data_IF_917465019812
#
_entry.id   IF_917465019812
#
_cell.length_a   1.000
_cell.length_b   1.000
_cell.length_c   1.000
_cell.angle_alpha   90.00
_cell.angle_beta   90.00
_cell.angle_gamma   90.00
#
_symmetry.space_group_name_H-M   'P 1'
#
loop_
_entity.id
_entity.type
_entity.pdbx_description
1 polymer ?
#
# COMPACT_ATOMS: atom_id res chain seq x y z
N UNK A 1 5.18 66.30 -33.92
CA UNK A 1 5.91 67.52 -34.21
C UNK A 1 7.40 67.65 -33.85
N UNK A 2 8.74 67.25 -34.83
CA UNK A 2 9.99 67.02 -34.04
C UNK A 2 10.86 65.55 -34.08
N UNK A 3 11.28 65.23 -35.11
CA UNK A 3 12.34 65.17 -36.37
C UNK A 3 13.70 65.88 -35.49
N UNK A 4 14.81 64.37 -35.37
CA UNK A 4 15.84 64.64 -35.40
C UNK A 4 16.53 63.43 -35.71
N UNK A 5 17.22 62.95 -36.64
CA UNK A 5 17.94 62.86 -37.49
C UNK A 5 19.23 62.66 -36.93
N UNK A 6 20.25 61.66 -37.18
CA UNK A 6 21.49 61.87 -37.43
C UNK A 6 22.73 60.83 -36.55
N UNK A 7 23.38 59.85 -36.75
CA UNK A 7 24.39 59.94 -37.54
C UNK A 7 24.76 58.71 -37.48
N UNK A 8 25.60 57.96 -38.89
CA UNK A 8 26.50 56.93 -39.09
C UNK A 8 27.76 57.09 -38.46
N UNK A 9 29.04 56.26 -37.89
CA UNK A 9 29.88 55.85 -38.20
C UNK A 9 30.35 54.69 -38.07
N UNK A 10 30.97 54.68 -38.89
CA UNK A 10 31.60 52.97 -39.88
C UNK A 10 32.81 52.86 -38.77
N UNK A 11 33.33 51.34 -38.18
CA UNK A 11 34.57 51.58 -38.18
C UNK A 11 35.05 50.04 -38.26
N UNK A 12 35.37 50.13 -39.86
CA UNK A 12 36.67 49.10 -40.30
C UNK A 12 37.51 48.70 -39.09
N UNK A 13 37.22 47.06 -38.57
CA UNK A 13 39.25 46.74 -38.39
C UNK A 13 38.75 45.20 -38.55
N UNK A 14 40.09 44.62 -39.29
CA UNK A 14 40.82 43.71 -39.41
C UNK A 14 40.19 42.57 -38.66
N UNK A 15 40.45 41.19 -38.79
CA UNK A 15 40.59 39.63 -38.81
C UNK A 15 41.69 39.36 -37.74
N UNK A 16 41.09 38.56 -37.33
CA UNK A 16 42.28 37.54 -36.42
C UNK A 16 41.40 35.94 -36.28
N UNK A 17 41.56 35.17 -37.36
CA UNK A 17 40.92 33.70 -37.88
C UNK A 17 41.80 32.94 -37.03
N UNK A 18 41.16 32.19 -35.55
CA UNK A 18 41.81 31.77 -34.54
C UNK A 18 40.49 30.13 -35.19
N UNK A 19 41.27 29.45 -35.44
CA UNK A 19 40.88 27.97 -35.88
C UNK A 19 41.03 27.75 -34.64
N UNK A 20 40.01 28.02 -33.40
CA UNK A 20 38.97 26.52 -32.54
C UNK A 20 38.17 25.52 -32.92
N UNK A 21 39.14 24.02 -32.78
CA UNK A 21 38.60 22.58 -32.99
C UNK A 21 37.01 22.77 -32.26
N UNK A 22 36.47 23.25 -32.96
CA UNK A 22 35.07 22.95 -32.33
C UNK A 22 34.99 21.50 -32.40
N UNK A 23 34.92 20.59 -31.63
CA UNK A 23 34.34 19.47 -31.29
C UNK A 23 32.56 19.39 -31.48
N UNK A 24 32.36 19.02 -32.67
CA UNK A 24 31.10 18.39 -32.87
C UNK A 24 30.73 17.83 -32.40
N UNK A 25 29.79 18.08 -31.11
CA UNK A 25 29.08 17.47 -30.72
C UNK A 25 28.02 16.39 -31.18
N UNK A 26 28.21 14.92 -31.70
CA UNK A 26 27.14 14.42 -31.94
C UNK A 26 25.48 14.78 -31.78
N UNK A 27 24.87 14.64 -32.31
CA UNK A 27 23.50 15.03 -32.29
C UNK A 27 22.64 14.46 -31.87
N UNK A 28 23.48 12.81 -31.88
CA UNK A 28 22.60 11.61 -31.95
C UNK A 28 23.11 10.90 -30.71
N UNK A 29 23.75 11.31 -30.02
CA UNK A 29 23.26 10.72 -28.43
C UNK A 29 21.83 11.17 -27.58
N UNK A 30 20.67 10.40 -28.46
CA UNK A 30 20.06 10.03 -27.81
C UNK A 30 19.95 9.87 -26.27
N UNK A 31 19.29 10.39 -24.93
CA UNK A 31 19.86 10.05 -23.97
C UNK A 31 18.88 8.92 -23.38
N UNK A 32 19.07 8.04 -23.77
CA UNK A 32 18.49 7.07 -23.06
C UNK A 32 17.46 7.21 -21.94
N UNK A 33 16.31 7.34 -21.87
CA UNK A 33 15.85 7.76 -20.34
C UNK A 33 16.04 6.57 -19.62
N UNK A 34 17.08 7.00 -18.29
CA UNK A 34 17.09 5.76 -17.37
C UNK A 34 15.66 5.43 -16.77
N UNK A 35 15.56 3.64 -17.35
CA UNK A 35 14.26 3.08 -17.38
C UNK A 35 13.97 3.41 -15.25
N UNK A 36 12.94 3.79 -15.26
CA UNK A 36 12.54 3.69 -13.66
C UNK A 36 11.37 2.72 -13.30
N UNK A 37 11.52 2.56 -11.64
CA UNK A 37 10.81 1.59 -11.21
C UNK A 37 10.16 1.99 -10.07
N UNK A 38 8.58 2.72 -10.22
CA UNK A 38 8.48 4.05 -9.12
C UNK A 38 7.32 2.95 -8.41
N UNK A 39 7.46 3.05 -7.06
CA UNK A 39 6.70 2.36 -5.98
C UNK A 39 6.36 2.66 -5.09
N UNK A 40 4.86 3.34 -4.82
CA UNK A 40 4.31 3.65 -3.62
C UNK A 40 4.40 2.94 -2.52
N UNK A 41 4.52 3.52 -1.48
CA UNK A 41 5.00 2.80 -0.04
C UNK A 41 4.32 3.70 1.06
N UNK A 42 3.81 2.86 1.90
CA UNK A 42 3.77 3.62 3.22
C UNK A 42 5.07 3.80 4.14
N UNK A 43 5.27 4.98 4.11
CA UNK A 43 6.29 5.58 5.05
C UNK A 43 6.42 6.56 5.92
N UNK A 44 7.23 6.20 7.08
CA UNK A 44 7.79 7.83 7.81
C UNK A 44 8.64 8.68 7.45
N UNK A 45 9.04 9.52 7.39
CA UNK A 45 9.92 10.38 7.47
C UNK A 45 11.06 10.16 8.57
N UNK A 46 12.23 10.12 8.75
CA UNK A 46 12.94 10.26 9.60
C UNK A 46 14.15 11.37 9.53
N UNK A 47 15.06 11.25 10.39
CA UNK A 47 16.21 12.27 10.52
C UNK A 47 17.64 11.20 9.35
N UNK A 48 17.16 10.03 9.35
CA UNK A 48 17.98 9.34 8.19
C UNK A 48 17.60 9.13 7.04
N UNK A 49 16.04 9.51 6.47
CA UNK A 49 15.78 9.06 5.51
C UNK A 49 14.35 8.23 5.36
N UNK A 50 13.48 7.25 4.84
CA UNK A 50 12.58 7.20 4.95
C UNK A 50 12.22 5.66 5.22
N UNK A 51 11.91 5.17 6.43
CA UNK A 51 11.71 4.19 7.11
C UNK A 51 10.22 3.77 6.47
N UNK A 52 10.21 2.44 6.29
CA UNK A 52 9.47 1.52 5.37
C UNK A 52 8.70 0.59 6.29
N UNK A 53 7.44 0.40 6.12
CA UNK A 53 6.60 -1.10 7.10
C UNK A 53 6.88 -2.60 6.36
N UNK A 54 7.16 -3.38 6.95
CA UNK A 54 6.24 -4.46 6.56
C UNK A 54 7.41 -5.15 5.55
N UNK A 55 6.71 -5.64 4.28
CA UNK A 55 7.60 -6.00 3.06
C UNK A 55 8.45 -5.38 2.49
N UNK A 56 7.84 -3.99 1.74
CA UNK A 56 8.63 -2.85 1.69
C UNK A 56 10.64 -2.69 2.32
N UNK A 57 10.15 -2.78 3.36
CA UNK A 57 11.36 -2.61 4.22
C UNK A 57 12.30 -3.62 3.96
N UNK A 58 11.87 -5.09 3.98
CA UNK A 58 12.59 -5.84 3.44
C UNK A 58 13.20 -5.83 1.91
N UNK A 59 12.58 -6.03 0.84
CA UNK A 59 12.36 -5.04 -0.16
C UNK A 59 13.76 -4.02 -0.45
N UNK A 60 13.75 -3.28 0.14
CA UNK A 60 14.47 -1.73 -0.07
C UNK A 60 15.92 -2.29 0.63
N UNK A 61 16.25 -3.80 1.18
CA UNK A 61 17.56 -4.35 1.78
C UNK A 61 17.75 -5.01 1.14
N UNK A 62 17.32 -5.89 0.12
CA UNK A 62 17.18 -6.92 -0.42
C UNK A 62 18.67 -6.71 -1.78
N UNK A 63 19.44 -7.13 -1.59
CA UNK A 63 20.91 -7.15 -2.20
C UNK A 63 21.20 -7.64 -3.56
N UNK A 64 19.96 -8.80 -3.84
CA UNK A 64 20.02 -9.39 -4.91
C UNK A 64 19.20 -8.74 -5.79
N UNK A 65 17.85 -8.07 -5.33
CA UNK A 65 16.86 -7.11 -5.64
C UNK A 65 17.53 -6.20 -6.25
N UNK A 66 18.33 -5.11 -5.62
CA UNK A 66 19.29 -3.84 -5.53
C UNK A 66 20.43 -4.06 -6.86
N UNK A 67 21.11 -5.77 -6.84
CA UNK A 67 22.47 -5.81 -7.74
C UNK A 67 21.64 -5.82 -9.12
N UNK A 68 20.12 -6.34 -9.33
CA UNK A 68 20.17 -6.88 -10.51
C UNK A 68 19.37 -5.87 -11.09
N UNK A 69 18.87 -4.86 -10.48
CA UNK A 69 18.38 -3.05 -11.05
C UNK A 69 19.56 -2.85 -11.03
N UNK A 70 20.81 -2.55 -10.67
CA UNK A 70 22.36 -1.88 -11.22
C UNK A 70 22.45 -2.27 -12.08
N UNK A 71 22.47 -3.76 -12.29
CA UNK A 71 22.76 -4.39 -13.91
C UNK A 71 22.29 -3.91 -15.32
N UNK A 72 20.89 -3.88 -14.62
CA UNK A 72 19.63 -3.69 -15.52
C UNK A 72 20.11 -1.96 -16.24
N UNK A 73 20.67 -0.49 -15.45
CA UNK A 73 20.69 -0.08 -15.02
C UNK A 73 19.13 0.68 -14.83
N UNK A 74 18.52 0.20 -13.88
CA UNK A 74 16.68 0.80 -13.50
C UNK A 74 17.35 1.78 -12.06
N UNK A 75 16.79 2.86 -12.31
CA UNK A 75 16.73 3.68 -10.98
C UNK A 75 15.26 3.29 -10.18
N UNK A 76 15.01 2.74 -8.99
CA UNK A 76 14.42 2.21 -7.71
C UNK A 76 13.93 3.80 -7.60
N UNK A 77 12.92 4.21 -7.41
CA UNK A 77 12.46 5.22 -6.38
C UNK A 77 11.00 4.94 -5.73
N UNK A 78 11.08 5.35 -4.75
CA UNK A 78 10.47 4.92 -3.60
C UNK A 78 9.45 6.07 -3.28
N UNK A 79 7.61 6.15 -3.46
CA UNK A 79 7.10 7.28 -3.08
C UNK A 79 6.37 7.32 -2.15
N UNK A 80 6.64 7.80 -1.30
CA UNK A 80 6.34 8.02 0.01
C UNK A 80 4.91 8.30 0.26
N UNK A 81 3.82 7.91 1.17
CA UNK A 81 2.56 8.08 0.94
C UNK A 81 2.44 7.88 2.53
N UNK A 82 1.25 9.01 3.13
CA UNK A 82 0.94 9.03 4.74
C UNK A 82 -0.13 7.88 5.08
N UNK A 83 -0.16 6.91 5.94
CA UNK A 83 -1.08 5.94 6.53
C UNK A 83 -2.36 6.58 6.11
N UNK A 84 -3.04 8.25 6.45
CA UNK A 84 -4.11 8.60 6.68
C UNK A 84 -4.56 9.10 5.03
N UNK A 85 -3.99 9.20 4.01
CA UNK A 85 -4.13 9.37 2.96
C UNK A 85 -3.92 8.09 1.86
N UNK A 86 -2.92 7.35 2.38
CA UNK A 86 -2.70 6.47 1.11
C UNK A 86 -3.57 5.56 0.11
N UNK A 87 -5.41 5.70 0.21
CA UNK A 87 -6.11 5.34 -0.68
C UNK A 87 -5.83 6.81 -1.85
N UNK A 88 -6.31 7.88 -1.57
CA UNK A 88 -6.08 8.53 -2.22
C UNK A 88 -4.73 9.15 -2.52
N UNK A 89 -3.72 9.62 -2.29
CA UNK A 89 -2.15 9.33 -2.90
C UNK A 89 -2.03 8.68 -3.91
N UNK A 90 -2.20 7.69 -3.72
CA UNK A 90 -2.17 6.29 -4.17
C UNK A 90 -2.66 6.04 -5.99
N UNK A 91 -3.65 6.62 -5.83
CA UNK A 91 -5.04 6.60 -6.74
C UNK A 91 -4.58 7.93 -7.66
N UNK A 92 -4.05 8.86 -7.20
CA UNK A 92 -3.96 9.94 -7.82
C UNK A 92 -3.17 10.02 -8.63
N UNK A 93 -1.60 9.06 -8.20
CA UNK A 93 -0.29 8.64 -8.93
C UNK A 93 -0.32 8.00 -9.90
N UNK A 94 -1.57 7.00 -9.38
CA UNK A 94 -1.67 5.93 -10.49
C UNK A 94 -1.88 6.56 -11.81
N UNK A 95 -3.11 7.48 -11.91
CA UNK A 95 -4.05 8.37 -11.88
C UNK A 95 -2.99 9.38 -13.25
N UNK A 96 -1.91 10.01 -12.21
CA UNK A 96 -0.71 10.87 -12.95
C UNK A 96 0.54 9.88 -13.73
N UNK A 97 0.67 9.13 -14.00
CA UNK A 97 1.24 8.13 -14.28
C UNK A 97 2.79 8.29 -13.10
N UNK A 98 2.61 8.81 -11.91
CA UNK A 98 4.21 8.85 -10.77
C UNK A 98 4.21 7.79 -10.29
N UNK A 99 3.23 6.81 -10.70
CA UNK A 99 3.94 5.28 -10.25
C UNK A 99 3.78 3.91 -11.18
N UNK A 100 4.40 2.78 -11.16
CA UNK A 100 3.96 2.19 -11.77
C UNK A 100 3.69 0.77 -10.52
N UNK A 101 3.77 0.93 -9.67
CA UNK A 101 3.64 -0.43 -8.62
C UNK A 101 3.19 0.47 -7.12
N UNK A 102 2.40 -0.02 -6.49
CA UNK A 102 1.69 0.25 -4.97
C UNK A 102 1.42 -1.30 -3.68
N UNK A 103 2.34 -1.08 -2.95
CA UNK A 103 1.60 -1.82 -1.59
C UNK A 103 0.30 -1.06 -1.49
N UNK A 104 -0.89 -1.71 -1.46
CA UNK A 104 -2.40 -1.24 -0.53
C UNK A 104 -3.19 -1.88 -0.93
N UNK A 105 -4.64 -1.96 -0.63
CA UNK A 105 -5.56 -1.94 0.04
C UNK A 105 -6.50 -2.42 -1.64
N UNK A 106 -7.36 -3.75 -1.16
CA UNK A 106 -8.66 -4.02 -2.14
C UNK A 106 -9.62 -2.80 -2.63
N UNK A 107 -10.39 -2.18 -2.04
CA UNK A 107 -11.44 -1.48 -1.95
C UNK A 107 -11.00 0.23 -3.17
N UNK A 108 -9.64 0.94 -2.37
CA UNK A 108 -9.29 1.40 -3.47
C UNK A 108 -8.61 1.51 -4.88
N UNK A 109 -8.16 0.17 -4.95
CA UNK A 109 -7.40 -0.80 -6.01
C UNK A 109 -8.78 -0.99 -6.81
N UNK A 110 -9.84 -0.99 -6.64
CA UNK A 110 -10.94 -1.53 -7.14
C UNK A 110 -11.48 -0.56 -7.63
N UNK A 111 -11.82 0.80 -6.61
CA UNK A 111 -12.01 1.95 -7.15
C UNK A 111 -11.52 2.81 -8.18
N UNK A 112 -10.04 2.32 -8.12
CA UNK A 112 -8.66 3.31 -9.73
C UNK A 112 -9.28 2.54 -10.71
N UNK A 113 -9.02 1.14 -10.55
CA UNK A 113 -9.48 0.12 -11.82
C UNK A 113 -10.94 0.43 -12.38
N UNK A 114 -12.72 0.72 -11.65
CA UNK A 114 -13.13 1.05 -12.61
C UNK A 114 -13.28 2.71 -12.97
N UNK A 115 -11.94 3.73 -12.92
CA UNK A 115 -11.86 4.97 -13.68
C UNK A 115 -11.24 4.88 -15.02
N UNK A 116 -10.70 3.44 -15.39
CA UNK A 116 -10.38 3.09 -16.26
C UNK A 116 -8.62 2.73 -16.51
N UNK A 117 -8.00 3.36 -15.24
CA UNK A 117 -6.64 2.96 -14.93
C UNK A 117 -6.37 1.58 -14.61
N UNK A 118 -5.38 0.84 -15.22
CA UNK A 118 -5.70 -0.69 -15.15
C UNK A 118 -4.18 -0.72 -14.40
N UNK A 119 -4.65 -1.66 -13.17
CA UNK A 119 -3.64 -1.95 -12.09
C UNK A 119 -4.35 -4.21 -12.34
N UNK A 120 -3.22 -4.82 -11.68
CA UNK A 120 -3.03 -6.01 -11.33
C UNK A 120 -2.73 -6.92 -10.16
N UNK A 121 -3.12 -7.04 -9.61
CA UNK A 121 -2.55 -8.04 -8.72
C UNK A 121 -0.77 -8.74 -8.86
N UNK A 122 0.48 -8.42 -8.69
CA UNK A 122 1.54 -9.03 -9.01
C UNK A 122 1.82 -10.15 -7.99
N UNK A 123 1.32 -9.64 -6.66
CA UNK A 123 1.41 -10.46 -5.50
C UNK A 123 1.01 -10.24 -4.40
N UNK A 124 0.33 -11.35 -4.23
CA UNK A 124 -1.14 -11.25 -2.71
C UNK A 124 -0.29 -10.91 -1.64
N UNK A 125 -1.09 -10.18 -0.86
CA UNK A 125 -0.42 -9.77 0.67
C UNK A 125 -0.65 -10.93 1.40
N UNK A 126 -0.40 -12.02 1.43
CA UNK A 126 -0.85 -13.09 2.34
C UNK A 126 -2.03 -13.10 3.22
N UNK A 127 -2.25 -13.49 4.38
CA UNK A 127 -3.71 -13.62 4.95
C UNK A 127 -4.08 -12.47 5.15
N UNK A 128 -3.44 -11.47 5.29
CA UNK A 128 -4.43 -10.00 5.52
C UNK A 128 -4.05 -9.58 6.95
N UNK A 129 -4.82 -8.51 7.49
CA UNK A 129 -4.52 -8.10 8.65
C UNK A 129 -5.82 -8.46 9.34
N UNK A 130 -6.38 -8.09 10.89
CA UNK A 130 -6.87 -8.49 11.55
C UNK A 130 -7.78 -7.15 11.45
N UNK A 131 -9.10 -6.97 11.86
CA UNK A 131 -10.08 -5.77 12.09
C UNK A 131 -10.48 -6.52 13.50
N UNK A 132 -10.96 -4.92 13.92
CA UNK A 132 -11.64 -5.21 14.72
C UNK A 132 -12.75 -4.00 15.53
N UNK A 133 -13.89 -4.55 16.34
CA UNK A 133 -14.49 -3.54 16.86
C UNK A 133 -14.66 -3.25 18.28
N UNK A 134 -14.22 -1.63 18.96
CA UNK A 134 -14.06 -1.55 20.14
C UNK A 134 -14.65 -0.57 20.36
N UNK A 135 -15.44 -0.24 21.88
CA UNK A 135 -16.39 0.47 22.39
C UNK A 135 -15.88 1.07 23.57
N UNK A 136 -15.77 1.91 24.23
CA UNK A 136 -15.19 2.61 25.40
C UNK A 136 -15.38 1.89 26.88
N UNK A 137 -14.21 1.70 27.17
CA UNK A 137 -14.02 0.21 28.43
C UNK A 137 -15.42 -0.19 29.29
N UNK A 138 -15.86 1.30 29.73
CA UNK A 138 -17.19 1.22 30.67
C UNK A 138 -18.16 1.10 30.06
N UNK A 139 -18.58 1.22 28.38
CA UNK A 139 -19.39 0.85 27.67
C UNK A 139 -20.44 -0.40 27.95
N UNK A 140 -21.43 -0.21 28.34
CA UNK A 140 -22.37 -1.90 28.34
C UNK A 140 -22.76 -2.69 27.48
N UNK A 141 -22.09 -1.73 25.85
CA UNK A 141 -22.50 -2.51 24.61
C UNK A 141 -21.52 -4.03 24.49
N UNK A 142 -22.42 -4.85 24.37
CA UNK A 142 -21.46 -6.20 23.94
C UNK A 142 -21.61 -6.54 22.48
N UNK A 143 -22.26 -6.74 21.68
CA UNK A 143 -22.27 -7.08 20.57
C UNK A 143 -22.49 -5.83 19.27
N UNK A 144 -22.65 -6.46 18.17
CA UNK A 144 -22.53 -5.20 16.89
C UNK A 144 -24.39 -4.55 17.39
N UNK A 145 -25.20 -5.49 17.30
CA UNK A 145 -26.55 -5.53 17.35
C UNK A 145 -26.87 -4.08 18.62
N UNK A 146 -26.15 -4.35 19.85
CA UNK A 146 -26.41 -3.36 20.79
C UNK A 146 -25.76 -1.60 20.34
N UNK A 147 -25.35 -1.67 18.81
CA UNK A 147 -24.84 -0.52 18.23
C UNK A 147 -26.03 0.23 17.60
N UNK A 148 -27.22 -0.49 17.14
CA UNK A 148 -28.31 -0.20 16.68
C UNK A 148 -28.99 1.47 16.56
N UNK A 149 -28.61 2.38 16.19
CA UNK A 149 -29.18 3.98 16.44
C UNK A 149 -27.96 4.52 16.59
N UNK A 150 -26.35 3.91 17.36
CA UNK A 150 -25.31 4.58 18.08
C UNK A 150 -24.30 4.87 16.46
N UNK A 151 -23.73 5.65 17.62
CA UNK A 151 -22.25 6.47 16.20
C UNK A 151 -21.10 5.54 16.24
N UNK A 152 -20.70 5.00 14.97
CA UNK A 152 -19.71 4.31 14.72
C UNK A 152 -18.67 5.10 14.21
N UNK A 153 -17.42 5.15 14.35
CA UNK A 153 -16.58 5.86 13.76
C UNK A 153 -15.60 4.71 12.62
N UNK A 154 -15.70 5.20 11.22
CA UNK A 154 -15.06 4.28 10.19
C UNK A 154 -14.85 4.70 9.60
N UNK A 155 -13.47 4.57 9.15
CA UNK A 155 -12.60 5.28 8.05
C UNK A 155 -13.31 5.04 6.28
N UNK A 156 -14.24 5.60 5.89
CA UNK A 156 -14.83 5.56 4.67
C UNK A 156 -13.60 4.72 3.57
N UNK A 157 -14.32 4.05 2.13
CA UNK A 157 -13.23 3.92 1.49
C UNK A 157 -11.87 3.07 1.81
N UNK A 158 -11.60 2.75 2.21
CA UNK A 158 -10.35 2.02 3.21
C UNK A 158 -11.01 0.62 3.24
N UNK A 159 -10.01 -0.54 2.95
CA UNK A 159 -10.16 -1.77 2.53
C UNK A 159 -11.24 -2.71 3.70
N UNK A 160 -10.67 -1.93 4.78
CA UNK A 160 -11.69 -2.62 6.07
C UNK A 160 -12.94 -2.63 6.21
N UNK A 161 -13.30 -1.28 5.43
CA UNK A 161 -14.88 -1.25 5.48
C UNK A 161 -15.68 -2.18 4.60
N UNK A 162 -15.31 -2.97 3.85
CA UNK A 162 -15.62 -4.36 3.14
C UNK A 162 -15.52 -5.27 4.34
N UNK A 163 -15.14 -5.40 5.57
CA UNK A 163 -15.22 -5.99 6.42
C UNK A 163 -16.07 -5.90 7.62
N UNK A 164 -16.26 -4.71 7.80
CA UNK A 164 -17.47 -4.12 8.49
C UNK A 164 -19.08 -4.15 7.88
N UNK A 165 -19.27 -4.33 6.20
CA UNK A 165 -19.80 -4.59 6.05
C UNK A 165 -20.19 -6.00 6.52
N UNK A 166 -19.70 -6.47 6.18
CA UNK A 166 -19.60 -7.96 5.84
C UNK A 166 -20.03 -8.71 7.52
N UNK A 167 -19.36 -7.80 8.32
CA UNK A 167 -19.88 -7.84 9.66
C UNK A 167 -21.75 -7.58 9.87
N UNK A 168 -21.23 -6.47 9.44
CA UNK A 168 -23.34 -6.09 9.40
C UNK A 168 -24.19 -7.15 8.86
N UNK A 169 -23.81 -7.25 7.81
CA UNK A 169 -25.03 -8.12 6.79
C UNK A 169 -24.78 -9.66 7.28
N UNK A 170 -23.84 -10.30 7.76
CA UNK A 170 -23.47 -11.55 8.72
C UNK A 170 -24.70 -11.59 10.24
N UNK A 171 -25.17 -10.26 10.34
CA UNK A 171 -25.81 -10.34 11.15
C UNK A 171 -27.69 -9.30 11.39
N UNK A 172 -27.58 -9.41 9.66
CA UNK A 172 -29.16 -9.16 9.26
C UNK A 172 -28.95 -7.73 9.18
N UNK A 173 -28.16 -6.90 9.61
CA UNK A 173 -28.02 -5.56 9.85
C UNK A 173 -27.47 -4.76 8.38
N UNK A 174 -27.89 -3.40 8.63
CA UNK A 174 -27.51 -2.34 6.88
C UNK A 174 -26.83 -1.16 7.61
N UNK A 175 -26.20 -0.62 6.91
CA UNK A 175 -25.40 0.84 7.38
C UNK A 175 -26.48 1.69 7.99
N UNK A 176 -27.36 1.83 7.46
CA UNK A 176 -28.46 2.97 7.94
C UNK A 176 -29.30 2.67 9.33
N UNK A 177 -28.59 1.15 9.78
CA UNK A 177 -29.25 1.22 11.38
C UNK A 177 -27.67 1.74 11.93
N UNK A 178 -26.82 2.30 11.77
CA UNK A 178 -25.94 3.26 12.31
C UNK A 178 -25.80 4.88 12.10
N UNK A 179 -25.34 5.39 13.01
CA UNK A 179 -24.81 6.86 12.74
C UNK A 179 -23.14 6.94 11.86
N UNK A 180 -23.29 6.58 10.75
CA UNK A 180 -21.39 6.91 10.77
C UNK A 180 -20.78 7.49 10.47
N UNK A 181 -19.69 7.94 11.47
CA UNK A 181 -19.07 8.90 11.60
C UNK A 181 -17.42 9.01 10.70
N UNK A 182 -17.17 9.57 9.77
CA UNK A 182 -16.03 9.26 8.72
C UNK A 182 -14.66 9.57 9.38
N UNK A 183 -13.94 8.91 10.18
CA UNK A 183 -13.03 9.31 10.66
C UNK A 183 -11.41 8.52 10.55
N UNK A 184 -10.44 8.99 10.03
CA UNK A 184 -9.37 8.17 9.87
C UNK A 184 -8.60 7.21 11.79
N UNK A 185 -7.82 6.74 11.39
CA UNK A 185 -7.46 6.11 12.63
C UNK A 185 -7.44 6.52 13.83
N UNK A 186 -6.53 7.73 13.55
CA UNK A 186 -5.73 8.57 15.02
C UNK A 186 -7.41 9.37 15.36
N UNK A 187 -7.88 9.98 14.52
CA UNK A 187 -8.88 10.58 14.85
C UNK A 187 -10.44 10.01 15.30
N UNK A 188 -10.34 8.70 14.95
CA UNK A 188 -10.75 7.71 15.60
C UNK A 188 -10.81 6.82 16.96
N UNK A 189 -9.45 6.95 17.48
CA UNK A 189 -9.37 6.55 18.61
C UNK A 189 -9.41 7.71 19.57
N UNK A 190 -9.15 8.86 18.66
CA UNK A 190 -9.65 10.15 19.95
C UNK A 190 -10.84 10.52 20.31
N UNK A 191 -11.56 10.03 19.17
CA UNK A 191 -13.00 10.35 19.28
C UNK A 191 -13.56 9.04 20.45
N UNK A 192 -13.22 8.30 20.10
CA UNK A 192 -14.01 7.10 21.22
C UNK A 192 -13.04 7.45 22.63
N UNK A 193 -11.49 7.36 22.76
CA UNK A 193 -11.05 8.01 24.13
C UNK A 193 -12.22 9.11 24.87
N UNK A 194 -12.37 10.17 23.95
CA UNK A 194 -13.74 11.29 24.33
C UNK A 194 -14.35 10.66 24.63
N UNK A 195 -15.35 9.48 24.35
CA UNK A 195 -16.74 8.95 24.46
C UNK A 195 -17.60 9.75 23.33
N UNK A 196 -16.75 10.37 22.32
CA UNK A 196 -18.07 11.36 21.21
C UNK A 196 -18.38 10.11 20.06
N UNK A 197 -17.84 9.18 19.95
CA UNK A 197 -18.46 8.07 19.58
C UNK A 197 -18.61 7.10 20.56
N UNK A 198 -19.66 5.92 20.14
CA UNK A 198 -20.21 4.66 20.78
C UNK A 198 -19.30 3.71 20.30
N UNK A 199 -18.90 3.30 19.22
CA UNK A 199 -17.71 2.29 19.20
C UNK A 199 -16.57 2.92 17.57
N UNK A 200 -15.76 2.34 17.06
CA UNK A 200 -14.82 2.39 16.26
C UNK A 200 -14.00 0.67 16.04
N UNK A 201 -14.73 1.58 14.47
CA UNK A 201 -14.07 -0.07 13.60
C UNK A 201 -12.71 0.10 12.48
N UNK A 202 -11.55 -0.59 13.39
CA UNK A 202 -10.44 -0.22 13.16
C UNK A 202 -9.97 -1.72 12.51
N UNK A 203 -8.19 -1.21 12.60
CA UNK A 203 -6.78 -2.21 12.94
C UNK A 203 -6.16 -2.14 14.28
N UNK A 204 -5.23 -2.50 14.35
CA UNK A 204 -4.28 -2.59 15.98
C UNK A 204 -4.60 -1.80 16.63
N UNK A 205 -5.26 -0.73 16.16
CA UNK A 205 -5.40 0.83 16.62
C UNK A 205 -6.22 0.28 18.40
N UNK A 206 -6.69 -0.98 17.82
CA UNK A 206 -8.20 -1.36 18.70
C UNK A 206 -7.30 -1.90 20.43
N UNK A 207 -6.02 -3.14 19.60
CA UNK A 207 -5.21 -3.29 20.91
C UNK A 207 -4.58 -2.29 21.58
N UNK A 208 -4.14 -0.99 21.03
CA UNK A 208 -3.87 -0.25 21.51
C UNK A 208 -4.61 0.78 22.95
N UNK A 209 -5.82 1.05 22.26
CA UNK A 209 -7.05 1.18 23.22
C UNK A 209 -6.79 0.29 24.28
N UNK A 210 -7.23 -0.77 23.81
CA UNK A 210 -7.23 -1.72 25.29
C UNK A 210 -6.61 -1.50 25.56
N UNK A 211 -5.07 -1.79 25.63
CA UNK A 211 -3.92 -1.68 26.57
C UNK A 211 -3.65 -0.62 27.29
N UNK A 212 -4.67 0.44 26.93
CA UNK A 212 -4.64 1.87 27.43
C UNK A 212 -5.67 1.87 28.43
N UNK A 213 -6.57 0.73 28.38
CA UNK A 213 -8.00 0.64 29.31
C UNK A 213 -8.98 1.49 28.92
N UNK A 214 -9.04 2.73 27.31
CA UNK A 214 -9.73 3.15 27.12
C UNK A 214 -10.74 2.57 26.18
N UNK A 215 -10.57 1.40 25.93
CA UNK A 215 -11.84 0.53 25.03
C UNK A 215 -11.31 -1.15 25.28
N UNK A 216 -12.76 -1.71 25.26
CA UNK A 216 -12.72 -2.96 25.03
C UNK A 216 -13.39 -3.22 23.63
N UNK A 217 -12.70 -4.52 22.93
CA UNK A 217 -12.83 -4.92 22.07
C UNK A 217 -13.79 -5.78 22.10
N UNK A 218 -15.12 -5.75 21.30
CA UNK A 218 -16.19 -6.56 21.21
C UNK A 218 -16.61 -7.63 20.32
N UNK A 219 -15.71 -7.53 19.16
CA UNK A 219 -15.58 -8.50 17.67
C UNK A 219 -14.26 -7.89 17.13
N UNK A 220 -13.44 -8.85 16.76
CA UNK A 220 -12.40 -9.46 16.31
C UNK A 220 -12.55 -10.65 14.79
N UNK A 221 -11.61 -9.94 14.05
CA UNK A 221 -11.36 -11.51 12.91
C UNK A 221 -10.03 -12.35 13.25
N UNK A 222 -9.97 -12.39 14.21
CA UNK A 222 -8.51 -13.03 14.82
C UNK A 222 -8.52 -14.34 14.52
N UNK A 223 -10.29 -14.71 15.05
CA UNK A 223 -10.40 -16.19 14.82
C UNK A 223 -10.90 -16.98 13.36
N UNK A 224 -11.11 -15.47 12.93
CA UNK A 224 -12.04 -16.37 11.51
C UNK A 224 -10.97 -16.28 10.48
N UNK A 225 -11.29 -16.89 9.25
CA UNK A 225 -10.71 -17.04 8.13
C UNK A 225 -10.32 -16.13 7.17
N UNK A 226 -9.43 -16.39 6.16
CA UNK A 226 -9.01 -14.83 5.39
C UNK A 226 -9.59 -14.14 5.01
N UNK A 227 -10.78 -14.81 4.39
CA UNK A 227 -11.85 -14.06 3.86
C UNK A 227 -12.72 -12.70 5.00
N UNK A 228 -12.35 -13.00 5.86
CA UNK A 228 -12.61 -12.26 7.43
C UNK A 228 -11.22 -10.78 7.56
N UNK A 229 -9.93 -11.31 6.73
CA UNK A 229 -9.13 -10.48 7.15
C UNK A 229 -9.13 -8.87 6.21
N UNK A 230 -8.91 -8.08 6.33
CA UNK A 230 -8.26 -6.69 5.61
C UNK A 230 -7.33 -7.14 4.77
N UNK A 231 -7.39 -6.55 3.08
CA UNK A 231 -5.70 -7.41 2.51
C UNK A 231 -5.65 -5.93 1.99
N UNK A 232 -4.38 -6.30 1.65
CA UNK A 232 -3.54 -5.03 0.78
C UNK A 232 -2.56 -6.04 0.17
N UNK A 233 -2.33 -5.62 -1.50
CA UNK A 233 -1.45 -6.86 -2.25
C UNK A 233 -0.67 -5.86 -2.79
N UNK A 234 0.73 -6.44 -3.33
CA UNK A 234 1.59 -5.52 -4.34
C UNK A 234 0.60 -5.31 -5.69
N UNK A 235 0.35 -3.99 -5.95
CA UNK A 235 -0.68 -3.90 -7.10
C UNK A 235 0.59 -3.51 -8.28
N UNK A 236 0.01 -3.78 -9.54
CA UNK A 236 1.22 -3.04 -10.88
C UNK A 236 0.72 -2.42 -11.57
N UNK A 237 0.78 -1.15 -12.72
CA UNK A 237 -0.07 -0.73 -13.76
C UNK A 237 0.20 -1.75 -14.54
N UNK A 238 -1.07 -2.05 -15.44
CA UNK A 238 -0.92 -3.28 -16.40
C UNK A 238 -0.28 -2.56 -17.79
N UNK A 239 -0.04 -1.29 -18.37
CA UNK A 239 1.02 -0.80 -19.26
C UNK A 239 2.79 -1.54 -18.65
N UNK A 240 3.00 -0.94 -17.66
CA UNK A 240 3.90 -1.29 -16.82
C UNK A 240 4.13 -2.50 -16.82
N UNK A 241 3.45 -3.53 -16.71
CA UNK A 241 3.78 -5.35 -16.52
C UNK A 241 3.63 -5.76 -17.88
N UNK A 242 3.32 -5.18 -19.00
CA UNK A 242 3.12 -5.30 -20.03
C UNK A 242 4.77 -4.95 -20.80
N UNK A 243 4.81 -3.86 -21.05
CA UNK A 243 6.18 -3.02 -21.08
C UNK A 243 7.72 -3.48 -20.57
N UNK A 244 7.18 -3.69 -19.68
CA UNK A 244 8.82 -4.07 -18.57
C UNK A 244 8.40 -5.41 -17.46
N UNK A 245 8.09 -6.75 -18.32
CA UNK A 245 8.01 -7.91 -17.74
C UNK A 245 9.10 -8.06 -16.74
N UNK A 246 10.33 -8.35 -17.41
CA UNK A 246 11.57 -8.41 -16.76
C UNK A 246 11.86 -8.08 -15.16
N UNK A 247 11.45 -6.56 -14.94
CA UNK A 247 11.40 -5.67 -14.24
C UNK A 247 10.43 -5.57 -13.10
N UNK A 248 8.99 -6.37 -13.42
CA UNK A 248 8.01 -6.72 -12.95
C UNK A 248 8.45 -8.00 -12.46
N UNK A 249 8.93 -9.03 -12.49
CA UNK A 249 9.68 -10.19 -11.87
C UNK A 249 10.16 -10.21 -11.08
N UNK A 250 11.37 -9.20 -10.96
CA UNK A 250 12.27 -8.82 -9.97
C UNK A 250 11.77 -8.62 -8.82
N UNK A 251 11.23 -7.45 -9.09
CA UNK A 251 9.95 -7.08 -8.05
C UNK A 251 9.70 -7.99 -6.99
N UNK A 252 8.56 -9.16 -8.06
CA UNK A 252 7.72 -9.81 -7.89
C UNK A 252 9.00 -11.04 -6.91
N UNK A 253 9.94 -10.88 -7.61
CA UNK A 253 10.99 -12.46 -6.89
C UNK A 253 11.64 -11.87 -5.49
N UNK A 254 11.57 -10.37 -5.17
CA UNK A 254 11.91 -9.89 -4.16
C UNK A 254 10.73 -9.77 -3.40
N UNK A 255 9.51 -9.16 -3.75
CA UNK A 255 8.32 -9.65 -2.68
C UNK A 255 8.08 -10.93 -2.20
N UNK A 256 8.25 -11.67 -3.04
CA UNK A 256 8.22 -13.45 -2.40
C UNK A 256 9.85 -13.82 -1.77
N UNK A 257 10.73 -13.57 -1.67
CA UNK A 257 11.89 -13.74 -0.98
C UNK A 257 11.54 -12.56 0.43
N UNK A 258 11.11 -12.16 0.42
CA UNK A 258 10.60 -10.70 1.91
C UNK A 258 9.52 -11.84 2.50
N UNK A 259 8.67 -12.39 1.79
CA UNK A 259 7.35 -13.21 2.09
C UNK A 259 7.72 -14.17 3.03
N UNK A 260 8.90 -14.78 2.22
CA UNK A 260 9.54 -16.06 2.71
C UNK A 260 10.48 -16.07 4.27
N UNK A 261 11.10 -14.73 3.97
CA UNK A 261 12.13 -14.32 4.86
C UNK A 261 11.32 -13.78 6.04
N UNK A 262 10.25 -13.44 6.39
CA UNK A 262 9.27 -13.12 7.45
C UNK A 262 8.62 -14.73 8.23
N UNK A 263 8.27 -15.37 6.98
CA UNK A 263 7.07 -16.53 7.31
C UNK A 263 8.28 -17.29 8.37
N UNK A 264 10.03 -17.12 8.30
CA UNK A 264 10.92 -17.94 8.87
C UNK A 264 11.37 -17.02 10.03
N UNK A 265 11.25 -15.44 10.29
CA UNK A 265 11.74 -14.88 11.28
C UNK A 265 10.86 -14.01 12.29
N UNK A 266 9.86 -14.80 12.46
CA UNK A 266 8.91 -14.37 13.08
C UNK A 266 9.43 -12.52 14.19
N UNK A 267 10.11 -13.44 15.21
CA UNK A 267 10.42 -12.54 16.47
C UNK A 267 11.77 -11.23 15.72
N UNK A 268 12.13 -11.03 14.77
CA UNK A 268 12.98 -10.17 14.06
C UNK A 268 12.37 -9.22 13.53
N UNK A 269 11.68 -9.78 12.66
CA UNK A 269 10.33 -9.00 11.68
C UNK A 269 9.61 -8.26 12.92
N UNK A 270 8.95 -8.76 13.86
CA UNK A 270 7.66 -8.03 14.97
C UNK A 270 9.23 -7.25 15.57
N UNK A 271 9.96 -7.62 16.00
CA UNK A 271 10.58 -6.34 16.14
C UNK A 271 11.23 -5.30 15.84
N UNK A 272 11.23 -4.97 14.05
CA UNK A 272 11.46 -4.27 13.32
C UNK A 272 10.20 -3.33 13.47
N UNK A 273 9.14 -4.08 13.06
CA UNK A 273 8.29 -3.56 13.25
C UNK A 273 7.92 -2.44 14.53
N UNK A 274 8.45 -2.15 15.54
CA UNK A 274 7.91 -1.24 16.80
C UNK A 274 8.82 -0.06 16.63
N UNK A 275 10.03 0.38 15.57
CA UNK A 275 10.34 1.40 15.27
C UNK A 275 9.10 2.47 14.51
N UNK A 276 7.88 2.15 13.90
CA UNK A 276 6.87 2.84 13.74
C UNK A 276 5.88 2.99 14.76
N UNK A 277 6.33 2.93 16.30
CA UNK A 277 5.56 3.18 17.31
C UNK A 277 4.57 2.51 17.92
N UNK A 278 4.26 1.62 17.35
CA UNK A 278 3.74 0.19 18.21
C UNK A 278 4.43 -0.62 19.18
N UNK A 279 3.86 -0.86 20.33
CA UNK A 279 4.21 -1.57 21.15
C UNK A 279 4.70 -2.93 20.82
N UNK A 280 5.69 -3.64 21.11
CA UNK A 280 5.91 -5.20 20.68
C UNK A 280 4.57 -6.19 20.95
N UNK A 281 4.36 -5.66 22.03
CA UNK A 281 3.56 -6.93 22.62
C UNK A 281 1.71 -6.65 22.09
N UNK A 282 1.58 -5.71 21.33
CA UNK A 282 0.06 -5.26 20.18
C UNK A 282 1.09 -5.68 19.18
N UNK A 283 1.91 -5.60 18.42
CA UNK A 283 2.43 -6.91 17.13
C UNK A 283 2.02 -8.16 17.05
N UNK A 284 2.56 -8.16 18.43
CA UNK A 284 2.54 -9.79 18.87
C UNK A 284 1.22 -10.50 19.10
N UNK A 285 -0.07 -9.87 19.33
CA UNK A 285 -1.15 -10.00 19.82
C UNK A 285 -2.07 -9.78 17.79
N UNK A 286 -2.07 -8.97 17.43
CA UNK A 286 -2.11 -8.87 15.79
C UNK A 286 -2.02 -10.04 15.26
N UNK A 287 -0.66 -10.52 15.26
CA UNK A 287 -0.36 -11.47 14.45
C UNK A 287 -0.72 -13.17 14.79
N UNK A 288 -2.07 -12.77 16.27
CA UNK A 288 -1.96 -14.48 16.62
C UNK A 288 -3.06 -14.49 16.05
N UNK A 289 -3.46 -15.33 15.15
CA UNK A 289 -4.52 -15.87 14.33
C UNK A 289 -4.53 -17.45 14.61
N UNK A 290 -6.03 -17.68 15.04
CA UNK A 290 -6.23 -19.03 15.39
C UNK A 290 -6.55 -19.77 14.71
N UNK A 291 -7.20 -19.27 13.23
CA UNK A 291 -7.03 -20.31 12.00
C UNK A 291 -6.17 -20.29 10.82
N UNK A 292 -4.89 -19.82 11.08
CA UNK A 292 -3.70 -20.30 10.72
C UNK A 292 -2.47 -19.93 11.68
N UNK A 293 -1.24 -20.03 10.83
CA UNK A 293 -0.06 -19.80 11.91
C UNK A 293 0.85 -18.77 11.32
N UNK A 294 1.76 -18.50 11.43
CA UNK A 294 2.42 -17.50 11.08
C UNK A 294 3.13 -17.86 9.75
N UNK A 295 3.76 -19.00 9.34
CA UNK A 295 4.36 -19.20 8.21
C UNK A 295 3.64 -19.56 7.22
N UNK A 296 1.93 -19.86 7.30
CA UNK A 296 0.76 -19.53 6.63
C UNK A 296 0.08 -18.24 6.21
N UNK A 297 0.34 -17.59 7.15
CA UNK A 297 -0.03 -15.67 7.13
C UNK A 297 0.76 -15.16 6.02
N UNK A 298 1.98 -15.95 6.00
CA UNK A 298 2.95 -14.99 5.39
C UNK A 298 3.01 -16.00 3.52
N UNK A 299 2.25 -16.52 3.52
CA UNK A 299 2.47 -17.63 2.23
C UNK A 299 2.66 -17.10 0.73
N UNK A 300 3.40 -16.93 0.18
CA UNK A 300 3.18 -16.15 -1.44
C UNK A 300 2.13 -16.80 -2.16
N UNK A 301 1.69 -17.61 -1.75
CA UNK A 301 1.07 -18.59 -2.91
C UNK A 301 0.39 -18.14 -3.61
N UNK A 302 -0.79 -17.59 -4.98
CA UNK A 302 -1.29 -17.01 -5.73
C UNK A 302 -2.81 -17.56 -5.33
N UNK A 303 -3.51 -18.12 -4.56
CA UNK A 303 -4.79 -18.58 -4.62
C UNK A 303 -5.70 -17.60 -5.89
N UNK A 304 -5.83 -17.84 -6.74
CA UNK A 304 -6.56 -17.46 -7.65
C UNK A 304 -8.15 -17.51 -7.24
N UNK A 305 -8.60 -18.74 -7.20
CA UNK A 305 -10.00 -18.82 -6.83
C UNK A 305 -10.66 -18.22 -5.34
N UNK A 306 -10.07 -17.98 -4.39
CA UNK A 306 -9.58 -17.37 -3.33
C UNK A 306 -10.00 -15.65 -3.74
N UNK A 307 -8.67 -15.27 -4.74
CA UNK A 307 -8.85 -13.94 -4.89
C UNK A 307 -9.73 -13.63 -6.04
N UNK A 308 -10.38 -14.09 -6.60
CA UNK A 308 -11.44 -13.85 -7.23
C UNK A 308 -12.81 -13.87 -6.21
N UNK A 309 -13.22 -14.43 -5.85
CA UNK A 309 -14.25 -14.54 -4.59
C UNK A 309 -14.09 -13.11 -3.99
N UNK A 310 -13.01 -13.06 -3.35
CA UNK A 310 -12.75 -11.89 -2.58
C UNK A 310 -13.29 -10.87 -3.14
N UNK A 311 -12.24 -10.47 -4.77
CA UNK A 311 -12.19 -9.53 -5.43
C UNK A 311 -14.10 -8.81 -5.77
N UNK A 312 -14.61 -10.22 -6.40
CA UNK A 312 -16.26 -10.17 -6.74
C UNK A 312 -17.00 -9.59 -5.55
N UNK A 313 -16.70 -9.70 -4.22
CA UNK A 313 -17.60 -9.39 -3.23
C UNK A 313 -17.02 -7.71 -2.77
N UNK A 314 -15.73 -7.30 -2.92
CA UNK A 314 -15.23 -5.84 -2.98
C UNK A 314 -16.21 -5.29 -4.20
N UNK A 315 -15.80 -5.55 -5.28
CA UNK A 315 -16.55 -5.23 -6.76
C UNK A 315 -18.41 -4.67 -6.20
N UNK A 316 -19.32 -5.85 -5.83
CA UNK A 316 -20.15 -6.07 -5.31
C UNK A 316 -20.53 -4.77 -4.25
N UNK A 317 -19.37 -4.50 -3.42
CA UNK A 317 -19.38 -3.66 -2.39
C UNK A 317 -19.58 -2.40 -2.91
N UNK A 318 -18.49 -2.25 -3.63
CA UNK A 318 -18.62 -0.64 -4.33
C UNK A 318 -19.45 -0.33 -5.14
N UNK A 319 -20.10 -1.05 -6.03
CA UNK A 319 -21.50 -1.14 -6.60
C UNK A 319 -22.95 -0.54 -5.64
N UNK A 320 -22.77 -1.65 -4.90
CA UNK A 320 -24.02 -1.24 -4.01
C UNK A 320 -23.71 0.09 -3.22
N UNK A 321 -23.00 0.20 -2.83
CA UNK A 321 -22.32 1.75 -2.79
C UNK A 321 -21.92 2.78 -2.60
N UNK A 322 -22.23 2.59 -3.92
CA UNK A 322 -21.99 3.80 -5.50
C UNK A 322 -20.79 4.84 -5.40
N UNK A 323 -19.70 3.38 -4.96
CA UNK A 323 -18.35 3.87 -5.18
C UNK A 323 -17.97 4.15 -6.51
N UNK A 324 -18.28 3.05 -7.39
CA UNK A 324 -18.29 3.04 -8.39
C UNK A 324 -19.64 2.73 -9.73
N UNK A 325 -19.41 3.55 -10.55
CA UNK A 325 -20.55 3.33 -11.54
C UNK A 325 -20.96 2.19 -12.04
N UNK A 326 -19.63 1.95 -12.68
CA UNK A 326 -19.62 0.23 -13.97
C UNK A 326 -18.41 -0.99 -12.98
N UNK A 327 -19.61 -1.98 -12.83
CA UNK A 327 -18.57 -3.31 -12.40
C UNK A 327 -17.60 -3.49 -13.10
N UNK A 328 -16.56 -3.79 -12.67
CA UNK A 328 -15.31 -3.97 -13.36
C UNK A 328 -15.49 -5.98 -12.99
N UNK A 329 -14.71 -6.56 -13.89
CA UNK A 329 -14.52 -8.31 -13.49
C UNK A 329 -13.15 -8.52 -12.68
N UNK A 330 -13.80 -9.23 -11.71
CA UNK A 330 -12.43 -9.84 -10.90
C UNK A 330 -11.52 -10.32 -11.35
N UNK A 331 -11.23 -11.05 -12.36
CA UNK A 331 -10.44 -11.53 -13.00
C UNK A 331 -9.81 -10.74 -14.26
N UNK A 332 -10.02 -9.53 -14.00
CA UNK A 332 -9.14 -8.58 -14.52
C UNK A 332 -8.22 -7.99 -13.79
N UNK A 333 -8.40 -8.05 -12.91
CA UNK A 333 -7.57 -7.65 -11.44
C UNK A 333 -6.01 -8.86 -11.38
N UNK A 334 -6.75 -9.92 -11.83
CA UNK A 334 -5.28 -10.79 -11.34
C UNK A 334 -4.26 -11.13 -12.21
N UNK A 335 -3.43 -11.72 -11.67
CA UNK A 335 -1.81 -11.68 -12.61
C UNK A 335 -1.18 -12.85 -12.19
N UNK A 336 -1.23 -13.79 -12.28
CA UNK A 336 -0.44 -15.09 -11.70
C UNK A 336 0.61 -15.84 -11.57
N UNK A 337 1.43 -14.65 -12.99
CA UNK A 337 2.00 -15.27 -14.00
C UNK A 337 3.45 -14.78 -12.80
N UNK A 338 3.37 -13.85 -12.51
CA UNK A 338 4.97 -13.51 -11.73
C UNK A 338 5.11 -14.00 -10.44
N UNK A 339 4.24 -14.06 -9.33
CA UNK A 339 4.00 -14.73 -8.68
C UNK A 339 4.44 -16.37 -8.50
N UNK A 340 3.77 -16.90 -9.46
CA UNK A 340 4.00 -18.49 -10.06
C UNK A 340 5.98 -18.35 -9.82
N UNK A 341 6.16 -17.46 -11.15
CA UNK A 341 7.68 -17.51 -11.16
C UNK A 341 8.87 -17.18 -10.46
N UNK A 342 8.52 -16.31 -9.45
CA UNK A 342 9.06 -15.40 -7.94
C UNK A 342 8.95 -17.03 -7.39
N UNK A 343 8.16 -17.73 -6.93
CA UNK A 343 8.12 -19.32 -6.04
C UNK A 343 9.47 -20.08 -6.91
N UNK A 344 8.89 -20.08 -8.08
CA UNK A 344 9.96 -21.44 -8.65
C UNK A 344 11.58 -20.09 -8.30
N UNK A 345 11.85 -18.98 -8.35
CA UNK A 345 13.13 -18.52 -8.72
C UNK A 345 13.30 -18.20 -7.24
N UNK A 346 12.56 -19.05 -6.27
CA UNK A 346 13.10 -18.45 -4.68
C UNK A 346 14.50 -18.73 -4.46
N UNK A 347 15.24 -17.74 -4.00
CA UNK A 347 16.58 -17.99 -3.21
C UNK A 347 16.16 -16.91 -2.24
N UNK A 348 17.12 -17.67 -0.95
CA UNK A 348 17.00 -16.92 0.17
C UNK A 348 17.54 -15.52 0.40
N UNK A 349 16.83 -14.96 1.49
CA UNK A 349 17.17 -13.09 1.66
C UNK A 349 18.49 -13.48 2.97
N UNK A 350 19.23 -13.34 2.41
CA UNK A 350 20.61 -12.54 3.70
C UNK A 350 20.31 -11.50 3.76
N UNK A 351 20.03 -10.71 5.29
CA UNK A 351 19.79 -9.82 5.07
C UNK A 351 21.18 -9.37 6.50
N UNK A 352 22.00 -8.90 6.34
CA UNK A 352 23.07 -8.88 6.94
C UNK A 352 22.80 -7.47 7.26
N UNK A 353 22.47 -7.71 9.00
CA UNK A 353 22.02 -6.51 9.98
C UNK A 353 23.46 -6.20 10.26
N UNK A 354 22.95 -4.43 9.94
CA UNK A 354 24.23 -4.04 10.29
C UNK A 354 24.26 -3.36 11.43
N UNK A 355 24.91 -4.28 12.56
CA UNK A 355 24.75 -4.00 14.22
C UNK A 355 25.19 -2.49 13.91
N UNK A 356 23.97 -1.43 14.55
CA UNK A 356 24.15 0.21 14.99
C UNK A 356 25.48 0.07 15.81
N UNK A 357 26.43 0.39 15.51
CA UNK A 357 27.22 0.92 16.31
C UNK A 357 26.74 2.32 16.78
#
# INVERSE_FOLDING_TARGET
MRIFSGLFLSFSLLGLVACGLQKTEDPNQSKTSQQQLRIAVVANGTSGGLDFIGVPQLIAQDPIFLKALKQKNIELKWEPVTTAAVATLVNESFINNKIDFAFYGNLPAVVLNATGVRTQIVVPGGVGNNVYLVVPADSPIKTIEDLKGKKIALHRGRPWEINFAQLIQSKGLKLKDFQIINLNPQAGAAALSAKSVDAFFTLSDALTLQDRHLGKIIWSSQSLSADWKMRAELWGRKTYLDQHPDTTQLLADATVRAMQWISQHQDEFQQSQTKFGQPLSVIQRESQNTSSNWQQDWSPEYQVDFLKQHYAKVIDHAVKNQLIQTPIKAEELLNAQFTRQAIQNLQPLDIQHKQGN
#
